data_IF_223578441670
#
_entry.id   IF_223578441670
#
_cell.length_a   1.000
_cell.length_b   1.000
_cell.length_c   1.000
_cell.angle_alpha   90.00
_cell.angle_beta   90.00
_cell.angle_gamma   90.00
#
_symmetry.space_group_name_H-M   'P 1'
#
loop_
_entity.id
_entity.type
_entity.pdbx_description
1 polymer ?
#
# COMPACT_ATOMS: atom_id res chain seq x y z
N UNK A 1 -17.29 11.88 17.28
CA UNK A 1 -17.24 10.87 18.78
C UNK A 1 -17.45 9.42 17.50
N UNK A 2 -16.41 8.54 17.89
CA UNK A 2 -16.40 7.36 17.05
C UNK A 2 -17.42 6.39 18.23
N UNK A 3 -18.20 5.33 17.30
CA UNK A 3 -18.95 4.68 17.61
C UNK A 3 -18.85 3.81 17.04
N UNK A 4 -18.46 2.13 18.20
CA UNK A 4 -18.66 0.80 17.42
C UNK A 4 -19.80 0.62 16.83
N UNK A 5 -19.71 -0.26 15.52
CA UNK A 5 -20.94 -0.52 14.80
C UNK A 5 -20.85 -1.91 14.59
N UNK A 6 -19.18 -2.97 14.77
CA UNK A 6 -19.61 -4.11 14.58
C UNK A 6 -18.47 -4.77 14.30
N UNK A 7 -18.40 -6.06 13.52
CA UNK A 7 -17.38 -6.32 12.82
C UNK A 7 -17.90 -7.27 11.81
N UNK A 8 -16.91 -7.31 10.37
CA UNK A 8 -17.05 -7.91 9.47
C UNK A 8 -16.73 -9.25 9.85
N UNK A 9 -16.68 -10.84 9.84
CA UNK A 9 -16.09 -12.02 10.10
C UNK A 9 -15.53 -12.72 8.28
N UNK A 10 -13.82 -12.66 8.38
CA UNK A 10 -13.30 -12.42 7.26
C UNK A 10 -12.97 -13.71 7.36
N UNK A 11 -13.12 -14.36 6.21
CA UNK A 11 -13.01 -15.87 5.87
C UNK A 11 -11.60 -16.80 5.95
N UNK A 12 -11.33 -17.44 6.58
CA UNK A 12 -9.97 -17.87 6.46
C UNK A 12 -9.06 -18.16 5.51
N UNK A 13 -9.41 -18.69 4.12
CA UNK A 13 -8.84 -17.98 3.10
C UNK A 13 -8.37 -16.91 2.81
N UNK A 14 -8.75 -15.47 3.34
CA UNK A 14 -8.29 -14.66 3.26
C UNK A 14 -7.02 -14.08 4.24
N UNK A 15 -6.04 -13.10 3.80
CA UNK A 15 -5.41 -12.37 4.59
C UNK A 15 -5.24 -10.81 4.13
N UNK A 16 -6.22 -9.85 4.74
CA UNK A 16 -6.14 -8.55 4.26
C UNK A 16 -5.04 -8.17 4.88
N UNK A 17 -4.43 -7.43 4.12
CA UNK A 17 -3.24 -6.05 4.61
C UNK A 17 -3.81 -4.55 4.72
N UNK A 18 -4.46 -3.82 3.67
CA UNK A 18 -5.41 -2.72 3.66
C UNK A 18 -6.65 -2.94 3.17
N UNK A 19 -7.42 -2.00 3.41
CA UNK A 19 -9.20 -1.76 2.94
C UNK A 19 -9.16 0.13 2.47
N UNK A 20 -10.10 -0.20 1.51
CA UNK A 20 -10.66 1.10 1.36
C UNK A 20 -12.27 1.07 1.26
N UNK A 21 -12.50 2.01 1.63
CA UNK A 21 -13.93 1.93 2.11
C UNK A 21 -14.50 2.82 1.06
N UNK A 22 -16.06 2.60 0.08
CA UNK A 22 -16.74 2.97 -0.09
C UNK A 22 -18.37 4.06 0.44
N UNK A 23 -18.60 4.74 0.20
CA UNK A 23 -19.54 5.97 1.00
C UNK A 23 -20.86 5.30 1.39
N UNK A 24 -21.19 4.08 0.28
CA UNK A 24 -22.47 3.14 0.76
C UNK A 24 -21.66 1.99 2.08
N UNK A 25 -20.65 2.04 2.48
CA UNK A 25 -20.10 1.23 3.43
C UNK A 25 -19.87 -0.28 2.94
N UNK A 26 -19.98 -0.58 2.17
CA UNK A 26 -18.95 -1.52 1.02
C UNK A 26 -17.53 -1.07 1.40
N UNK A 27 -16.63 -1.93 0.50
CA UNK A 27 -15.23 -1.65 1.01
C UNK A 27 -14.45 -2.80 -0.18
N UNK A 28 -13.37 -2.09 -0.52
CA UNK A 28 -12.16 -3.11 -1.28
C UNK A 28 -11.13 -3.62 0.10
N UNK A 29 -10.47 -4.79 0.06
CA UNK A 29 -9.17 -5.30 0.80
C UNK A 29 -8.58 -5.99 0.10
N UNK A 30 -7.28 -5.62 0.05
CA UNK A 30 -5.86 -6.17 -0.21
C UNK A 30 -5.65 -7.63 0.56
N UNK A 31 -5.70 -8.70 -0.39
CA UNK A 31 -5.39 -9.88 -0.14
C UNK A 31 -4.15 -10.20 -0.22
N UNK A 32 -3.21 -10.26 0.55
CA UNK A 32 -1.68 -10.14 0.28
C UNK A 32 -1.48 -11.76 -0.10
N UNK A 33 -1.63 -12.70 0.78
CA UNK A 33 -1.15 -13.95 0.18
C UNK A 33 -1.68 -14.76 1.23
N UNK A 34 -1.45 -16.10 1.15
CA UNK A 34 -2.24 -17.28 2.24
C UNK A 34 -1.82 -16.40 3.43
N UNK A 35 -2.83 -17.02 4.41
CA UNK A 35 -2.51 -16.37 5.75
C UNK A 35 -1.52 -17.33 6.57
N UNK A 36 -1.27 -18.39 6.55
CA UNK A 36 0.22 -19.43 7.19
C UNK A 36 1.17 -19.66 5.64
N UNK A 37 1.50 -18.56 5.03
CA UNK A 37 2.42 -18.29 4.58
C UNK A 37 4.17 -18.84 4.74
N UNK A 38 4.55 -19.64 4.79
CA UNK A 38 5.80 -20.01 5.34
C UNK A 38 7.02 -18.99 4.83
N UNK A 39 7.97 -19.05 5.28
CA UNK A 39 9.26 -18.54 4.14
C UNK A 39 9.73 -18.78 3.60
N UNK A 40 9.65 -19.86 2.92
CA UNK A 40 10.14 -20.39 1.38
C UNK A 40 9.24 -19.65 0.46
N UNK A 41 7.87 -20.14 0.86
CA UNK A 41 7.08 -19.50 0.09
C UNK A 41 6.82 -18.01 -0.37
N UNK A 42 7.27 -17.69 0.36
CA UNK A 42 7.58 -16.22 0.87
C UNK A 42 8.70 -15.57 0.03
N UNK A 43 9.41 -16.43 0.00
CA UNK A 43 11.07 -16.18 -0.65
C UNK A 43 10.66 -16.37 -2.12
N UNK A 44 10.32 -17.26 -2.28
CA UNK A 44 9.45 -17.99 -3.65
C UNK A 44 8.98 -16.74 -4.55
N UNK A 45 7.61 -16.15 -3.96
CA UNK A 45 7.07 -15.03 -4.29
C UNK A 45 7.88 -14.12 -4.83
N UNK A 46 8.62 -13.34 -3.73
CA UNK A 46 9.34 -12.50 -3.95
C UNK A 46 10.42 -12.33 -5.05
N UNK A 47 11.88 -13.33 -5.18
CA UNK A 47 12.07 -13.96 -6.05
C UNK A 47 11.49 -14.08 -7.55
N UNK A 48 10.12 -14.87 -7.85
CA UNK A 48 10.00 -14.99 -8.34
C UNK A 48 8.76 -14.31 -9.43
N UNK A 49 8.47 -13.03 -8.61
CA UNK A 49 7.27 -12.15 -8.33
C UNK A 49 6.02 -12.87 -9.12
N UNK A 50 5.69 -14.02 -8.13
CA UNK A 50 4.84 -15.00 -8.36
C UNK A 50 3.12 -14.03 -8.10
N UNK A 51 2.46 -14.61 -8.74
CA UNK A 51 1.01 -13.62 -7.81
C UNK A 51 0.70 -14.68 -6.98
N UNK A 52 0.70 -13.57 -5.52
CA UNK A 52 0.53 -14.87 -4.50
C UNK A 52 -1.21 -14.11 -3.60
N UNK A 53 -1.72 -12.74 -4.47
CA UNK A 53 -3.03 -12.20 -3.63
C UNK A 53 -3.50 -11.55 -4.98
N UNK A 54 -4.91 -10.78 -4.54
CA UNK A 54 -5.40 -9.99 -5.31
C UNK A 54 -6.82 -8.66 -4.39
N UNK A 55 -7.47 -8.29 -5.17
CA UNK A 55 -8.21 -6.94 -4.57
C UNK A 55 -9.35 -7.93 -4.16
N UNK A 56 -10.08 -7.96 -3.23
CA UNK A 56 -11.37 -8.40 -2.77
C UNK A 56 -12.15 -7.53 -2.66
N UNK A 57 -14.03 -7.65 -2.97
CA UNK A 57 -14.65 -6.42 -2.53
C UNK A 57 -15.46 -7.44 -1.84
N UNK A 58 -16.00 -6.43 -0.54
CA UNK A 58 -16.89 -6.58 0.32
C UNK A 58 -17.96 -6.17 0.04
N UNK A 59 -19.45 -6.81 -0.06
CA UNK A 59 -20.71 -5.95 0.41
C UNK A 59 -21.99 -7.35 0.41
N UNK A 60 -22.76 -6.74 1.23
CA UNK A 60 -23.87 -7.31 1.39
C UNK A 60 -23.67 -8.81 2.18
N UNK A 61 -22.34 -8.93 2.86
CA UNK A 61 -22.10 -9.70 3.68
C UNK A 61 -21.55 -10.72 2.96
N UNK A 62 -21.05 -10.42 1.34
CA UNK A 62 -20.43 -11.40 0.29
C UNK A 62 -19.06 -10.94 -0.12
N UNK A 63 -18.09 -11.44 0.15
CA UNK A 63 -16.89 -11.45 -0.55
C UNK A 63 -16.25 -11.71 -1.66
N UNK A 64 -16.17 -11.10 -2.89
CA UNK A 64 -16.03 -11.33 -4.32
C UNK A 64 -14.51 -11.05 -4.15
N UNK A 65 -13.91 -11.81 -5.11
CA UNK A 65 -12.19 -11.81 -5.35
C UNK A 65 -12.42 -10.90 -7.38
N UNK A 66 -11.67 -10.02 -7.09
CA UNK A 66 -11.91 -8.57 -8.21
C UNK A 66 -11.09 -9.45 -9.59
N UNK A 67 -11.59 -9.82 -10.58
CA UNK A 67 -10.95 -10.50 -12.12
C UNK A 67 -9.82 -9.39 -12.48
N UNK A 68 -8.35 -10.46 -12.96
CA UNK A 68 -7.54 -8.84 -13.12
C UNK A 68 -6.53 -8.56 -12.30
N UNK A 69 -6.87 -8.64 -10.82
CA UNK A 69 -6.36 -7.68 -10.17
C UNK A 69 -5.22 -8.39 -9.36
N UNK A 70 -4.68 -9.47 -9.42
CA UNK A 70 -3.97 -10.90 -9.29
C UNK A 70 -2.19 -9.84 -9.30
N UNK A 71 -1.48 -10.27 -8.35
CA UNK A 71 -0.29 -9.90 -7.97
C UNK A 71 0.55 -10.22 -6.57
N UNK A 72 1.81 -10.00 -6.71
CA UNK A 72 2.69 -10.47 -5.80
C UNK A 72 2.77 -9.38 -4.84
N UNK A 73 2.31 -9.92 -3.62
CA UNK A 73 2.22 -9.41 -2.52
C UNK A 73 1.23 -8.14 -2.34
N UNK A 74 -0.25 -8.16 -2.97
CA UNK A 74 -0.99 -6.93 -2.69
C UNK A 74 -1.16 -6.09 -1.43
N UNK A 75 -0.49 -5.11 -1.65
CA UNK A 75 -0.19 -4.55 0.24
C UNK A 75 -1.28 -3.71 0.48
N UNK A 76 -0.87 -1.65 0.17
CA UNK A 76 -2.07 -0.62 0.40
C UNK A 76 -2.67 -0.62 -0.73
N UNK A 77 -4.04 -0.21 -0.17
CA UNK A 77 -5.33 -0.04 -1.26
C UNK A 77 -5.90 1.39 -1.13
N UNK A 78 -6.15 2.57 -2.58
CA UNK A 78 -7.16 3.03 -2.12
C UNK A 78 -7.99 3.47 -3.21
N UNK A 79 -8.98 3.51 -2.79
CA UNK A 79 -10.41 4.15 -4.01
C UNK A 79 -10.19 5.37 -4.29
N UNK A 80 -10.33 5.59 -5.22
CA UNK A 80 -11.01 7.18 -6.42
C UNK A 80 -12.30 6.67 -6.77
N UNK A 81 -13.48 7.03 -5.97
CA UNK A 81 -14.85 6.49 -6.06
C UNK A 81 -15.04 7.30 -7.36
N UNK A 82 -15.09 8.56 -7.02
CA UNK A 82 -15.37 9.54 -8.92
C UNK A 82 -14.82 8.94 -9.76
N UNK A 83 -13.25 8.14 -9.87
CA UNK A 83 -13.21 8.00 -11.48
C UNK A 83 -13.44 6.01 -11.48
N UNK A 84 -13.81 5.34 -10.24
CA UNK A 84 -13.98 4.29 -10.24
C UNK A 84 -12.84 3.66 -10.37
N UNK A 85 -12.06 4.05 -9.15
CA UNK A 85 -10.71 3.24 -9.78
C UNK A 85 -9.80 3.11 -8.47
N UNK A 86 -8.99 1.81 -8.10
CA UNK A 86 -7.87 1.67 -7.10
C UNK A 86 -6.86 1.86 -7.34
N UNK A 87 -5.85 2.30 -6.67
CA UNK A 87 -4.41 2.34 -6.85
C UNK A 87 -4.07 1.11 -5.73
N UNK A 88 -2.92 0.44 -6.16
CA UNK A 88 -3.08 -0.84 -5.81
C UNK A 88 -1.39 -1.02 -5.69
N UNK A 89 -1.05 -1.10 -4.41
CA UNK A 89 0.82 -1.04 -4.60
C UNK A 89 0.77 -3.05 -4.44
N UNK A 90 1.74 -3.31 -5.47
CA UNK A 90 2.28 -4.69 -5.08
C UNK A 90 3.49 -4.56 -4.59
N UNK A 91 3.86 -4.71 -3.56
CA UNK A 91 5.02 -4.71 -2.57
C UNK A 91 6.20 -5.84 -3.10
N UNK A 92 5.81 -6.82 -3.52
CA UNK A 92 6.82 -7.74 -4.09
C UNK A 92 7.25 -7.80 -5.72
N UNK A 93 5.97 -6.98 -6.34
CA UNK A 93 6.05 -6.66 -7.64
C UNK A 93 7.20 -4.86 -7.99
N UNK A 94 7.44 -4.27 -6.76
CA UNK A 94 7.98 -3.29 -6.86
C UNK A 94 7.02 -2.05 -7.62
N UNK A 95 5.96 -1.93 -7.32
CA UNK A 95 5.01 -1.34 -8.62
C UNK A 95 4.00 -0.66 -7.79
N UNK A 96 3.13 0.18 -8.44
CA UNK A 96 1.98 0.61 -7.90
C UNK A 96 1.02 0.72 -9.31
N UNK A 97 -0.06 0.32 -9.57
CA UNK A 97 -0.70 0.16 -10.49
C UNK A 97 -2.10 0.82 -10.27
N UNK A 98 -2.80 1.38 -11.41
CA UNK A 98 -4.02 1.78 -11.34
C UNK A 98 -4.81 0.42 -12.02
N UNK A 99 -5.96 -0.18 -11.43
CA UNK A 99 -6.62 -0.81 -11.22
C UNK A 99 -8.15 -0.31 -11.93
N UNK A 100 -8.84 -0.15 -13.11
CA UNK A 100 -10.38 -0.41 -13.35
C UNK A 100 -11.46 -0.75 -13.32
N UNK A 101 -12.15 -0.10 -11.99
CA UNK A 101 -13.11 -1.04 -11.61
C UNK A 101 -14.36 -1.13 -12.54
N UNK A 102 -14.25 -0.29 -13.89
CA UNK A 102 -15.27 -0.59 -14.85
C UNK A 102 -14.89 -1.81 -15.64
N UNK A 103 -13.85 -2.11 -16.16
CA UNK A 103 -13.56 -3.11 -16.91
C UNK A 103 -12.56 -4.20 -16.36
N UNK A 104 -12.56 -4.22 -14.78
CA UNK A 104 -12.03 -5.02 -14.39
C UNK A 104 -10.35 -5.39 -15.08
N UNK A 105 -9.45 -4.09 -15.25
CA UNK A 105 -8.29 -4.26 -15.99
C UNK A 105 -7.15 -3.29 -15.43
N UNK A 106 -5.64 -3.84 -15.75
CA UNK A 106 -5.02 -2.81 -15.09
C UNK A 106 -4.61 -1.94 -15.85
N UNK A 107 -4.90 -0.47 -16.04
CA UNK A 107 -4.38 0.28 -17.04
C UNK A 107 -2.96 0.99 -16.79
N UNK A 108 -2.39 1.32 -15.92
CA UNK A 108 -0.95 2.02 -16.08
C UNK A 108 -0.42 1.46 -15.32
N UNK A 109 1.13 1.36 -14.51
CA UNK A 109 1.93 0.64 -13.39
C UNK A 109 2.88 2.42 -13.26
N UNK A 110 3.16 2.35 -11.66
CA UNK A 110 4.97 2.91 -11.84
C UNK A 110 5.80 2.03 -11.08
N UNK A 111 7.08 2.32 -11.36
CA UNK A 111 7.68 1.31 -10.51
C UNK A 111 8.45 2.04 -9.53
N UNK A 112 8.46 1.64 -8.75
CA UNK A 112 8.60 1.76 -7.07
C UNK A 112 8.72 0.75 -6.44
N UNK A 113 10.36 0.75 -5.48
CA UNK A 113 10.81 -0.48 -4.71
C UNK A 113 10.08 -0.51 -3.27
N UNK A 114 9.68 -1.58 -3.18
CA UNK A 114 8.78 -2.29 -2.03
C UNK A 114 7.42 -1.21 -1.34
N UNK A 115 6.76 -0.49 -2.42
CA UNK A 115 5.91 0.17 -1.98
C UNK A 115 4.55 -0.02 -1.04
N UNK A 116 4.47 0.74 0.15
CA UNK A 116 2.91 0.15 0.62
C UNK A 116 1.91 0.82 0.61
N UNK A 117 1.19 1.81 2.09
CA UNK A 117 0.24 2.20 1.63
C UNK A 117 0.19 3.25 0.71
N UNK A 118 -0.98 3.08 -0.52
CA UNK A 118 -1.30 4.71 -1.50
C UNK A 118 -1.85 5.60 -0.18
N UNK A 119 -1.50 6.82 -0.72
CA UNK A 119 -2.82 8.41 -0.14
C UNK A 119 -3.21 9.18 -1.69
N UNK A 120 -4.30 9.23 -1.60
CA UNK A 120 -4.79 10.05 -2.82
C UNK A 120 -5.55 11.42 -2.26
N UNK A 121 -4.48 12.38 -2.96
CA UNK A 121 -5.20 13.79 -2.69
C UNK A 121 -6.24 14.33 -3.85
N UNK A 122 -6.66 15.29 -3.72
CA UNK A 122 -7.54 15.76 -5.08
C UNK A 122 -6.68 16.01 -6.66
N UNK A 123 -5.46 15.70 -6.00
CA UNK A 123 -4.67 15.79 -7.79
C UNK A 123 -3.33 15.36 -7.85
N UNK A 124 -2.97 14.62 -6.57
CA UNK A 124 -1.48 13.82 -6.52
C UNK A 124 -1.83 12.63 -5.75
N UNK A 125 -1.17 11.04 -6.01
CA UNK A 125 -0.66 9.93 -5.09
C UNK A 125 0.12 10.19 -4.53
N UNK A 126 0.42 9.94 -3.50
CA UNK A 126 1.40 10.07 -2.22
C UNK A 126 1.59 8.32 -2.11
N UNK A 127 2.87 8.31 -2.30
CA UNK A 127 3.05 6.60 -2.25
C UNK A 127 4.91 6.45 -1.33
N UNK A 128 4.91 5.10 -0.51
CA UNK A 128 5.75 4.99 0.68
C UNK A 128 6.86 4.24 -0.07
N UNK A 129 7.93 4.08 -0.19
CA UNK A 129 9.13 3.80 -1.19
C UNK A 129 10.41 3.37 0.19
N UNK A 130 10.35 1.93 0.62
CA UNK A 130 11.57 1.48 1.45
C UNK A 130 12.71 0.91 0.45
N UNK A 131 13.82 1.93 0.33
CA UNK A 131 15.03 2.00 -0.58
C UNK A 131 16.05 1.26 0.25
N UNK A 132 15.55 -0.46 0.66
CA UNK A 132 17.20 -1.14 1.43
C UNK A 132 16.52 -2.58 0.63
N UNK A 133 17.89 -3.25 0.60
CA UNK A 133 17.87 -4.67 0.46
C UNK A 133 17.50 -5.02 1.82
N UNK A 134 17.00 -6.29 1.57
CA UNK A 134 16.61 -7.38 2.61
C UNK A 134 17.61 -7.72 3.74
N UNK A 135 18.29 -7.70 3.31
CA UNK A 135 19.95 -8.47 4.29
C UNK A 135 20.15 -6.76 5.08
N UNK A 136 19.56 -5.84 4.61
CA UNK A 136 20.24 -4.44 5.46
C UNK A 136 19.25 -4.19 6.63
N UNK A 137 17.65 -4.70 6.16
CA UNK A 137 16.46 -4.71 7.55
C UNK A 137 17.27 -6.16 8.90
N UNK A 138 18.18 -6.83 8.59
CA UNK A 138 18.32 -7.85 9.61
C UNK A 138 18.47 -7.15 10.96
N UNK A 139 19.19 -5.69 11.34
CA UNK A 139 19.64 -5.65 12.33
C UNK A 139 18.73 -4.22 12.96
N UNK A 140 17.89 -4.27 12.17
CA UNK A 140 16.87 -2.86 11.60
C UNK A 140 15.38 -3.55 12.57
N UNK A 141 15.02 -4.27 12.33
CA UNK A 141 13.70 -5.39 12.60
C UNK A 141 13.97 -5.28 14.31
N UNK A 142 14.87 -5.67 14.98
CA UNK A 142 15.29 -5.47 16.60
C UNK A 142 15.31 -4.27 16.90
N UNK A 143 15.38 -2.85 16.41
CA UNK A 143 15.49 -1.96 16.94
C UNK A 143 14.11 -0.68 16.41
N UNK A 144 13.51 -0.60 17.55
CA UNK A 144 12.66 0.51 17.63
C UNK A 144 12.61 1.82 16.27
N UNK A 145 13.82 2.39 16.33
CA UNK A 145 14.20 3.37 15.43
C UNK A 145 15.04 2.58 14.39
N UNK A 146 14.47 2.40 13.25
CA UNK A 146 14.94 1.68 11.75
C UNK A 146 15.48 3.14 11.11
N UNK A 147 16.57 3.47 11.32
CA UNK A 147 17.10 4.21 10.14
C UNK A 147 17.06 4.32 8.97
N UNK A 148 17.17 2.76 8.02
CA UNK A 148 16.82 2.52 6.84
C UNK A 148 16.85 3.56 5.84
N UNK A 149 17.00 3.71 4.57
CA UNK A 149 16.98 4.57 3.90
C UNK A 149 15.53 4.31 3.39
N UNK A 150 14.81 5.35 2.70
CA UNK A 150 12.98 5.50 2.11
C UNK A 150 12.85 7.08 1.48
N UNK A 151 12.04 6.34 0.39
CA UNK A 151 11.40 7.93 -0.26
C UNK A 151 9.91 8.05 -0.33
N UNK A 152 9.62 9.24 -0.51
CA UNK A 152 8.37 9.72 -0.22
C UNK A 152 8.23 9.85 -2.08
N UNK A 153 7.24 9.27 -2.67
CA UNK A 153 7.15 9.87 -4.53
C UNK A 153 5.26 10.24 -4.20
N UNK A 154 5.72 11.57 -4.80
CA UNK A 154 4.22 12.74 -5.39
C UNK A 154 4.38 11.89 -6.71
N UNK A 155 3.09 11.81 -7.10
CA UNK A 155 2.44 11.77 -8.52
C UNK A 155 1.36 12.31 -9.11
N UNK A 156 1.28 12.92 -10.34
CA UNK A 156 0.49 13.69 -10.71
C UNK A 156 -1.14 11.98 -11.16
N UNK A 157 -2.07 12.60 -10.01
CA UNK A 157 -3.26 11.43 -10.01
C UNK A 157 -3.65 11.47 -11.46
N UNK A 158 -3.71 12.44 -12.55
CA UNK A 158 -4.16 11.96 -14.17
C UNK A 158 -3.67 11.35 -14.61
N UNK A 159 -2.46 12.04 -14.96
CA UNK A 159 -1.39 11.16 -15.90
C UNK A 159 -0.12 10.49 -14.89
N UNK A 160 -0.51 10.08 -13.90
CA UNK A 160 0.66 9.33 -13.07
C UNK A 160 1.81 9.46 -13.46
N UNK A 161 2.45 10.84 -13.53
CA UNK A 161 3.62 11.07 -13.90
C UNK A 161 4.17 11.44 -12.92
N UNK A 162 5.66 11.49 -12.53
CA UNK A 162 6.55 11.70 -11.11
C UNK A 162 6.39 13.50 -10.67
N UNK A 163 5.70 14.21 -10.09
CA UNK A 163 5.72 15.25 -9.44
C UNK A 163 7.05 15.76 -8.71
N UNK A 164 7.13 15.22 -7.36
CA UNK A 164 8.09 15.04 -6.67
C UNK A 164 8.49 14.02 -5.71
N UNK A 165 10.03 13.67 -5.65
CA UNK A 165 10.55 12.56 -5.33
C UNK A 165 11.08 12.92 -3.95
N UNK A 166 10.82 12.89 -2.21
CA UNK A 166 11.77 13.12 -0.97
C UNK A 166 12.15 12.01 -1.01
N UNK A 167 13.74 12.03 -0.86
CA UNK A 167 14.58 11.09 -0.37
C UNK A 167 15.18 11.48 0.85
N UNK A 168 15.19 9.79 2.33
CA UNK A 168 15.72 10.52 3.29
C UNK A 168 16.46 9.27 3.84
N UNK A 169 17.54 9.53 4.14
CA UNK A 169 18.74 8.44 4.30
C UNK A 169 19.28 9.05 6.26
N UNK A 170 19.64 7.92 6.72
CA UNK A 170 19.87 8.30 7.92
C UNK A 170 18.99 8.84 9.35
N UNK A 171 17.86 8.93 8.78
CA UNK A 171 16.88 9.60 9.72
C UNK A 171 16.84 8.74 11.16
N UNK A 172 16.00 9.18 12.46
CA UNK A 172 15.48 8.61 13.52
C UNK A 172 14.43 8.02 13.39
N UNK A 173 13.36 8.33 11.97
CA UNK A 173 12.58 7.39 11.35
C UNK A 173 12.85 6.88 10.28
N UNK A 174 12.05 5.47 10.29
CA UNK A 174 12.05 5.23 9.00
C UNK A 174 10.94 4.12 9.11
N UNK A 175 11.16 3.32 7.60
CA UNK A 175 10.16 2.14 7.39
C UNK A 175 8.84 2.64 7.01
N UNK A 176 8.46 3.66 6.59
CA UNK A 176 7.09 4.54 6.45
C UNK A 176 6.02 3.27 5.77
N UNK A 177 4.79 3.49 6.06
CA UNK A 177 3.94 3.18 5.38
C UNK A 177 3.09 3.91 5.02
N UNK A 178 2.98 4.96 5.06
CA UNK A 178 1.84 6.44 4.61
C UNK A 178 2.38 7.24 4.49
N UNK A 179 2.43 7.82 3.93
CA UNK A 179 2.59 9.34 3.74
C UNK A 179 1.55 10.51 3.28
N UNK A 180 0.88 11.07 4.06
CA UNK A 180 -0.35 11.91 3.70
C UNK A 180 -0.15 13.58 4.43
N UNK A 181 -0.50 14.55 3.13
CA UNK A 181 -0.19 16.04 2.75
C UNK A 181 -1.21 16.50 3.53
N UNK A 182 -0.55 17.71 4.10
CA UNK A 182 -2.11 18.04 5.28
C UNK A 182 -1.22 19.78 4.94
N UNK A 183 -1.98 20.60 4.14
CA UNK A 183 -1.09 21.77 3.57
C UNK A 183 0.16 21.83 3.21
N UNK A 184 1.36 22.61 3.66
CA UNK A 184 2.82 22.24 3.77
C UNK A 184 3.49 21.14 4.16
N UNK A 185 2.75 20.93 4.74
CA UNK A 185 3.43 19.75 5.61
C UNK A 185 2.98 17.96 5.43
N UNK A 186 3.97 16.72 5.33
CA UNK A 186 3.85 15.85 4.74
C UNK A 186 4.14 14.74 6.08
N UNK A 187 2.74 14.37 6.85
CA UNK A 187 3.04 14.04 7.99
C UNK A 187 3.23 12.22 7.56
N UNK A 188 3.65 10.92 8.36
CA UNK A 188 4.18 9.76 7.74
C UNK A 188 4.03 9.15 8.86
N UNK A 189 3.06 7.46 8.67
CA UNK A 189 3.23 6.68 9.32
C UNK A 189 4.04 5.53 9.50
N UNK A 190 4.25 4.83 10.49
CA UNK A 190 5.43 3.64 9.59
C UNK A 190 5.00 2.25 10.80
N UNK A 191 5.08 1.39 10.52
CA UNK A 191 4.81 -0.16 10.76
C UNK A 191 5.70 -0.56 12.25
N UNK A 192 6.95 0.24 12.04
CA UNK A 192 8.17 0.20 12.89
C UNK A 192 8.95 1.50 14.01
N UNK A 193 8.52 2.42 14.36
CA UNK A 193 8.56 3.32 14.76
C UNK A 193 7.59 3.58 15.95
N UNK A 194 8.50 4.30 16.88
CA UNK A 194 7.61 4.94 18.13
C UNK A 194 7.18 6.59 17.72
N UNK A 195 7.25 6.68 16.85
CA UNK A 195 7.06 8.76 16.46
C UNK A 195 6.35 8.50 15.19
N UNK A 196 5.35 9.20 14.79
CA UNK A 196 5.24 10.26 13.42
C UNK A 196 6.50 11.07 13.29
N UNK A 197 6.35 10.68 11.71
CA UNK A 197 7.23 11.52 11.07
C UNK A 197 7.00 12.63 10.29
N UNK A 198 7.27 13.78 9.87
CA UNK A 198 6.89 14.99 9.03
C UNK A 198 8.16 15.77 8.30
N UNK A 199 7.88 16.42 7.29
CA UNK A 199 8.01 16.94 6.68
C UNK A 199 7.75 18.05 5.50
N UNK A 200 8.46 19.26 5.41
CA UNK A 200 7.99 20.24 4.83
C UNK A 200 7.74 20.57 2.82
N UNK A 201 7.21 20.36 2.36
CA UNK A 201 7.18 20.64 1.16
C UNK A 201 7.07 22.00 0.66
N UNK A 202 8.16 22.56 -0.13
CA UNK A 202 8.51 23.65 -0.58
C UNK A 202 7.42 24.05 -1.56
#
# INVERSE_FOLDING_TARGET
EMIWRGCVNVPDKFYFNDLSLKKDGSFYASHMYKRNITMNEWLMISLFKNNSGNIVFWKDSSFIEVEGSEGSSPNGIVLDEDSNTIYVSYNLDDKVTIFDLTNNSKTNSYFIQSPDNPFITKESIWLTSLNFQPNDANDCILKVNCSLPFSIHELDKKTFEVKNIYTFSKTVFGLPTVAVPINETVYMGSFHADRLGSFQIN
#
